data_IF_483317606794
#
_entry.id   IF_483317606794
#
_cell.length_a   1.000
_cell.length_b   1.000
_cell.length_c   1.000
_cell.angle_alpha   90.00
_cell.angle_beta   90.00
_cell.angle_gamma   90.00
#
_symmetry.space_group_name_H-M   'P 1'
#
loop_
_entity.id
_entity.type
_entity.pdbx_description
1 polymer ?
#
# COMPACT_ATOMS: atom_id res chain seq x y z
N UNK A 1 26.48 25.98 9.63
CA UNK A 1 26.28 26.94 9.05
C UNK A 1 26.21 26.73 7.10
N UNK A 2 25.00 26.72 6.28
CA UNK A 2 24.75 25.76 4.75
C UNK A 2 23.82 24.76 5.57
N UNK A 3 22.51 24.91 5.45
CA UNK A 3 21.51 23.88 5.15
C UNK A 3 20.44 24.79 5.22
N UNK A 4 20.42 25.26 3.93
CA UNK A 4 19.24 26.13 2.88
C UNK A 4 19.76 25.92 1.22
N UNK A 5 19.03 25.07 0.64
CA UNK A 5 18.01 25.18 -1.04
C UNK A 5 18.34 23.41 -1.07
N UNK A 6 17.20 23.12 -1.42
CA UNK A 6 16.47 21.83 -1.38
C UNK A 6 14.70 21.77 -1.92
N UNK A 7 13.95 23.35 -1.36
CA UNK A 7 12.34 23.27 -1.27
C UNK A 7 11.82 24.47 -2.27
N UNK A 8 12.27 24.14 -3.68
CA UNK A 8 12.01 25.04 -4.44
C UNK A 8 12.10 24.51 -5.77
N UNK A 9 11.25 23.81 -6.40
CA UNK A 9 10.83 23.18 -7.69
C UNK A 9 9.73 22.48 -7.78
N UNK A 10 8.72 23.16 -7.14
CA UNK A 10 7.59 22.28 -7.18
C UNK A 10 6.25 23.06 -7.28
N UNK A 11 6.47 24.36 -7.53
CA UNK A 11 5.49 25.52 -7.71
C UNK A 11 5.33 26.20 -8.97
N UNK A 12 4.89 25.45 -10.32
CA UNK A 12 4.36 26.31 -11.21
C UNK A 12 4.19 25.18 -12.41
N UNK A 13 3.30 24.85 -12.11
CA UNK A 13 1.88 24.32 -12.98
C UNK A 13 0.50 24.08 -12.43
N UNK A 14 -0.09 24.96 -11.97
CA UNK A 14 -1.82 25.14 -11.62
C UNK A 14 -2.62 26.44 -11.85
N UNK A 15 -2.94 26.77 -12.97
CA UNK A 15 -3.77 27.72 -13.36
C UNK A 15 -4.80 27.01 -15.06
N UNK A 16 -6.15 27.03 -14.65
CA UNK A 16 -6.99 26.92 -14.86
C UNK A 16 -8.21 25.56 -14.93
N UNK A 17 -9.04 25.87 -14.75
CA UNK A 17 -10.65 25.81 -15.36
C UNK A 17 -11.99 24.53 -14.11
N UNK A 18 -12.60 25.24 -13.54
CA UNK A 18 -13.73 24.50 -13.18
C UNK A 18 -14.72 24.52 -14.29
N UNK A 19 -14.84 23.15 -13.87
CA UNK A 19 -16.71 23.25 -14.20
C UNK A 19 -16.88 21.91 -13.51
N UNK A 20 -18.04 22.06 -12.16
CA UNK A 20 -18.53 20.94 -11.14
C UNK A 20 -19.17 19.72 -11.95
N UNK A 21 -19.49 18.33 -11.30
CA UNK A 21 -20.17 17.78 -11.25
C UNK A 21 -20.30 16.30 -10.08
N UNK A 22 -21.11 16.29 -9.36
CA UNK A 22 -20.28 15.50 -8.10
C UNK A 22 -20.13 14.21 -8.51
N UNK A 23 -19.41 13.65 -7.68
CA UNK A 23 -19.15 11.98 -7.65
C UNK A 23 -18.70 11.99 -5.69
N UNK A 24 -19.06 11.26 -4.81
CA UNK A 24 -19.16 10.84 -3.63
C UNK A 24 -17.30 10.29 -3.22
N UNK A 25 -17.01 10.97 -2.00
CA UNK A 25 -15.68 10.44 -2.01
C UNK A 25 -15.75 10.12 -0.83
N UNK A 26 -15.24 8.71 -0.63
CA UNK A 26 -15.18 7.97 0.61
C UNK A 26 -13.57 6.73 0.37
N UNK A 27 -12.84 7.54 1.93
CA UNK A 27 -11.64 6.54 2.21
C UNK A 27 -11.09 5.29 0.86
N UNK A 28 -9.66 5.63 0.73
CA UNK A 28 -8.77 4.84 -0.04
C UNK A 28 -9.28 3.15 -0.29
N UNK A 29 -9.65 3.18 -1.45
CA UNK A 29 -9.58 2.43 -2.29
C UNK A 29 -8.77 3.10 -3.40
N UNK A 30 -7.33 3.41 -3.30
CA UNK A 30 -6.77 3.36 -5.13
C UNK A 30 -7.54 1.80 -5.83
N UNK A 31 -8.83 1.84 -5.93
CA UNK A 31 -9.30 0.49 -7.10
C UNK A 31 -9.83 1.48 -8.15
N UNK A 32 -8.41 0.67 -9.35
CA UNK A 32 -8.10 1.18 -10.53
C UNK A 32 -10.24 0.80 -10.53
N UNK A 33 -10.63 1.42 -11.07
CA UNK A 33 -12.42 0.10 -11.44
C UNK A 33 -12.05 -0.33 -12.18
N UNK A 34 -13.01 -1.08 -12.49
CA UNK A 34 -12.90 -2.48 -13.80
C UNK A 34 -13.56 -1.17 -14.45
N UNK A 35 -13.12 -1.42 -15.84
CA UNK A 35 -13.30 -0.11 -17.27
C UNK A 35 -14.77 -0.59 -17.39
N UNK A 36 -15.57 0.42 -17.20
CA UNK A 36 -16.90 0.48 -17.99
C UNK A 36 -16.84 -0.29 -19.07
N UNK A 37 -17.95 -0.60 -19.31
CA UNK A 37 -18.27 -1.45 -20.83
C UNK A 37 -19.03 -0.15 -21.28
N UNK A 38 -18.25 0.24 -22.57
CA UNK A 38 -18.98 1.78 -23.31
C UNK A 38 -20.78 1.23 -23.77
N UNK A 39 -21.36 2.68 -23.53
CA UNK A 39 -22.51 2.82 -23.57
C UNK A 39 -22.63 2.56 -25.19
N UNK A 40 -23.74 1.60 -25.49
CA UNK A 40 -24.60 1.14 -26.87
C UNK A 40 -24.98 2.42 -27.14
N UNK A 41 -24.83 2.77 -28.54
CA UNK A 41 -25.93 3.60 -29.54
C UNK A 41 -27.15 4.14 -28.89
N UNK A 42 -27.52 5.08 -28.64
CA UNK A 42 -28.88 5.95 -28.25
C UNK A 42 -29.96 5.36 -29.20
N UNK A 43 -31.11 4.80 -28.39
CA UNK A 43 -32.26 4.30 -28.43
C UNK A 43 -32.74 5.58 -27.72
N UNK A 44 -34.40 5.90 -28.43
CA UNK A 44 -35.20 6.98 -28.27
C UNK A 44 -35.38 6.36 -26.04
N UNK A 45 -35.33 7.93 -26.10
CA UNK A 45 -35.97 7.72 -24.54
C UNK A 45 -37.16 6.88 -23.90
N UNK A 46 -36.55 6.21 -23.25
CA UNK A 46 -37.20 5.23 -22.73
C UNK A 46 -37.39 6.13 -21.07
N UNK A 47 -38.76 6.33 -20.53
CA UNK A 47 -38.78 6.93 -19.04
C UNK A 47 -37.76 6.56 -17.52
N UNK A 48 -36.79 7.16 -17.62
CA UNK A 48 -36.03 6.48 -16.49
C UNK A 48 -37.27 6.06 -15.58
N UNK A 49 -36.88 5.05 -15.38
CA UNK A 49 -37.24 3.90 -14.36
C UNK A 49 -36.67 4.21 -12.70
N UNK A 50 -37.38 4.81 -11.90
CA UNK A 50 -36.73 5.69 -10.38
C UNK A 50 -36.25 4.13 -9.74
N UNK A 51 -35.04 4.18 -10.17
CA UNK A 51 -33.91 3.18 -9.64
C UNK A 51 -34.91 2.33 -8.17
N UNK A 52 -35.57 1.81 -7.52
CA UNK A 52 -35.44 1.11 -6.51
C UNK A 52 -33.95 1.44 -5.27
N UNK A 53 -34.48 2.17 -4.03
CA UNK A 53 -33.29 2.24 -3.48
C UNK A 53 -33.36 1.32 -2.30
N UNK A 54 -31.84 0.70 -3.02
CA UNK A 54 -30.99 -0.26 -2.25
C UNK A 54 -31.37 -0.74 -1.05
N UNK A 55 -31.87 -1.92 -0.90
CA UNK A 55 -31.93 -2.61 0.38
C UNK A 55 -30.48 -2.49 1.74
N UNK A 56 -30.38 -2.56 2.70
CA UNK A 56 -29.02 -2.24 3.83
C UNK A 56 -28.51 -3.69 3.38
N UNK A 57 -28.40 -4.78 2.36
CA UNK A 57 -27.94 -5.50 1.91
C UNK A 57 -27.01 -5.31 0.68
N UNK A 58 -27.69 -4.64 -0.06
CA UNK A 58 -27.35 -4.12 -1.56
C UNK A 58 -26.71 -3.32 -1.64
N UNK A 59 -25.98 -2.49 -0.25
CA UNK A 59 -25.27 -1.61 -0.09
C UNK A 59 -23.49 -2.34 -0.12
N UNK A 60 -23.22 -3.47 0.37
CA UNK A 60 -22.20 -4.35 0.77
C UNK A 60 -21.95 -4.46 -0.56
N UNK A 61 -20.08 -4.34 -0.38
CA UNK A 61 -19.68 -4.81 -1.17
C UNK A 61 -18.59 -6.06 -0.73
N UNK A 62 -18.83 -6.93 -1.61
CA UNK A 62 -18.09 -8.32 -1.06
C UNK A 62 -16.72 -8.32 -2.16
N UNK A 63 -15.63 -9.31 -1.56
CA UNK A 63 -14.41 -9.03 -2.23
C UNK A 63 -14.14 -10.51 -1.77
N UNK A 64 -13.25 -11.21 -2.64
CA UNK A 64 -12.57 -12.61 -2.19
C UNK A 64 -11.75 -12.97 -3.41
N UNK A 65 -10.56 -13.48 -3.20
CA UNK A 65 -9.68 -13.93 -4.16
C UNK A 65 -8.88 -15.07 -3.08
N UNK A 66 -8.08 -15.97 -4.74
CA UNK A 66 -6.95 -16.54 -4.07
C UNK A 66 -5.85 -16.04 -4.81
N UNK A 67 -4.65 -16.39 -4.49
CA UNK A 67 -3.48 -15.95 -5.32
C UNK A 67 -2.61 -16.77 -4.91
N UNK A 68 -1.64 -17.29 -5.99
CA UNK A 68 -0.61 -18.38 -6.21
C UNK A 68 0.68 -17.66 -7.10
N UNK A 69 1.86 -17.73 -6.92
CA UNK A 69 2.59 -17.45 -7.56
C UNK A 69 4.29 -18.71 -8.02
N UNK A 70 4.97 -18.39 -8.99
CA UNK A 70 6.19 -19.02 -9.32
C UNK A 70 6.80 -17.62 -9.26
N UNK A 71 8.15 -17.51 -8.64
CA UNK A 71 9.25 -16.23 -8.75
C UNK A 71 10.38 -17.14 -8.72
N UNK A 72 11.53 -16.79 -9.59
CA UNK A 72 12.89 -17.34 -9.67
C UNK A 72 13.51 -15.57 -9.63
N UNK A 73 14.39 -16.42 -9.35
CA UNK A 73 15.68 -15.14 -9.27
C UNK A 73 16.96 -15.55 -10.10
N UNK A 74 17.32 -15.14 -11.10
CA UNK A 74 18.23 -15.51 -12.05
C UNK A 74 19.82 -15.60 -11.43
N UNK A 75 20.11 -15.18 -10.67
CA UNK A 75 20.89 -14.19 -9.73
C UNK A 75 21.69 -15.48 -9.31
N UNK A 76 20.29 -16.39 -8.39
CA UNK A 76 20.58 -17.20 -7.53
C UNK A 76 20.94 -18.60 -7.90
N UNK A 77 21.80 -19.10 -6.34
CA UNK A 77 22.48 -21.01 -6.78
C UNK A 77 21.56 -22.09 -5.98
N UNK A 78 20.79 -20.93 -5.38
CA UNK A 78 19.79 -22.16 -4.24
C UNK A 78 18.59 -21.43 -3.84
N UNK A 79 17.18 -22.73 -4.23
CA UNK A 79 16.39 -22.73 -3.78
C UNK A 79 15.60 -22.32 -2.01
N UNK A 80 14.65 -21.37 -1.85
CA UNK A 80 13.87 -21.37 -1.00
C UNK A 80 14.31 -20.31 -0.14
N UNK A 81 15.27 -19.33 -0.85
CA UNK A 81 14.90 -17.87 -0.49
C UNK A 81 14.78 -16.63 -0.43
N UNK A 82 14.41 -15.34 0.12
CA UNK A 82 13.79 -14.39 -0.29
C UNK A 82 14.30 -13.58 -1.33
N UNK A 83 13.72 -12.50 -2.18
CA UNK A 83 14.53 -11.75 -3.02
C UNK A 83 15.14 -10.47 -2.16
N UNK A 84 14.92 -10.73 -0.97
CA UNK A 84 14.95 -9.68 -0.27
C UNK A 84 14.51 -8.26 -0.76
N UNK A 85 13.81 -7.37 0.53
CA UNK A 85 13.59 -5.61 -0.70
C UNK A 85 11.83 -6.22 -0.94
N UNK A 86 11.33 -7.45 -1.00
CA UNK A 86 10.03 -7.19 -1.44
C UNK A 86 9.22 -7.98 -0.58
N UNK A 87 7.86 -7.74 -0.84
CA UNK A 87 6.44 -8.21 -0.37
C UNK A 87 6.22 -9.48 -1.52
N UNK A 88 5.74 -10.80 -0.08
CA UNK A 88 5.01 -12.00 -0.99
C UNK A 88 6.37 -12.88 -1.82
N UNK A 89 7.27 -12.44 -1.96
CA UNK A 89 7.95 -13.15 -3.05
C UNK A 89 8.66 -14.07 -2.27
N UNK A 90 9.01 -15.27 -2.84
CA UNK A 90 9.23 -16.79 -2.30
C UNK A 90 10.37 -17.15 -3.56
N UNK A 91 11.54 -17.23 -3.15
CA UNK A 91 12.08 -17.78 -4.40
C UNK A 91 12.02 -19.54 -4.67
N UNK A 92 11.70 -19.82 -5.98
CA UNK A 92 12.29 -20.87 -6.19
C UNK A 92 10.87 -22.08 -5.72
N UNK A 93 9.75 -21.82 -6.28
CA UNK A 93 8.61 -22.79 -6.23
C UNK A 93 7.89 -22.24 -6.28
N UNK A 94 6.00 -23.51 -6.12
CA UNK A 94 4.95 -22.70 -6.35
C UNK A 94 4.56 -22.29 -4.50
N UNK A 95 4.28 -21.10 -4.66
CA UNK A 95 3.70 -20.58 -3.60
C UNK A 95 2.30 -19.72 -3.51
N UNK A 96 1.63 -20.69 -2.33
CA UNK A 96 0.33 -20.33 -1.74
C UNK A 96 0.30 -18.18 -1.43
N UNK A 97 0.61 -17.34 -2.01
CA UNK A 97 0.70 -16.00 -1.45
C UNK A 97 -0.41 -15.26 -1.00
N UNK A 98 -1.52 -15.23 -1.23
CA UNK A 98 -2.65 -15.29 -0.13
C UNK A 98 -3.95 -15.59 -0.69
N UNK A 99 -4.78 -15.93 0.79
CA UNK A 99 -6.55 -15.79 0.64
C UNK A 99 -7.00 -14.54 1.19
N UNK A 100 -7.87 -13.88 0.17
CA UNK A 100 -9.23 -13.17 1.09
C UNK A 100 -10.07 -13.15 0.93
N UNK A 101 -11.20 -12.73 2.13
CA UNK A 101 -12.65 -12.23 2.17
C UNK A 101 -12.34 -10.90 2.81
N UNK A 102 -13.55 -9.99 2.11
CA UNK A 102 -13.69 -8.90 2.58
C UNK A 102 -15.45 -8.81 2.61
N UNK A 103 -16.04 -7.92 3.29
CA UNK A 103 -17.11 -7.24 3.32
C UNK A 103 -17.39 -6.34 4.12
N UNK A 104 -17.84 -5.34 3.26
CA UNK A 104 -17.46 -3.61 3.65
C UNK A 104 -19.05 -3.12 3.25
N UNK A 105 -19.32 -2.22 3.73
CA UNK A 105 -20.53 -1.25 3.96
C UNK A 105 -20.28 0.24 4.38
N UNK A 106 -20.14 0.95 3.46
CA UNK A 106 -20.07 2.43 3.31
C UNK A 106 -21.07 2.87 4.55
N UNK A 107 -21.31 3.81 5.31
CA UNK A 107 -22.12 4.31 5.94
C UNK A 107 -23.03 5.78 4.61
N UNK A 108 -23.79 5.82 4.68
CA UNK A 108 -25.02 6.40 3.88
C UNK A 108 -25.84 7.86 4.13
N UNK A 109 -26.49 8.44 3.79
CA UNK A 109 -27.43 9.05 4.36
C UNK A 109 -28.82 8.20 4.59
N UNK A 110 -29.33 6.88 4.18
CA UNK A 110 -30.27 6.12 4.33
C UNK A 110 -30.01 5.53 5.50
N UNK A 111 -28.32 4.65 5.48
CA UNK A 111 -27.84 3.93 6.79
C UNK A 111 -26.77 4.06 7.33
N UNK A 112 -26.88 5.40 8.55
CA UNK A 112 -25.75 5.93 8.39
C UNK A 112 -24.66 5.45 9.25
N UNK A 113 -24.60 3.60 9.42
CA UNK A 113 -23.90 2.73 9.56
C UNK A 113 -22.95 1.90 9.12
N UNK A 114 -21.85 2.44 9.04
CA UNK A 114 -21.18 1.46 8.28
C UNK A 114 -19.78 0.20 8.66
N UNK A 115 -19.29 -0.44 7.88
CA UNK A 115 -18.26 -1.19 8.81
C UNK A 115 -17.56 -1.73 7.47
N UNK A 116 -16.34 -2.45 8.63
CA UNK A 116 -15.83 -3.18 7.23
C UNK A 116 -14.87 -4.49 7.91
N UNK A 117 -15.01 -5.78 7.47
CA UNK A 117 -14.47 -7.44 8.40
C UNK A 117 -13.32 -7.58 6.70
N UNK A 118 -12.19 -7.40 6.90
CA UNK A 118 -11.41 -8.10 5.76
C UNK A 118 -10.57 -9.27 6.41
N UNK A 119 -10.29 -10.42 6.01
CA UNK A 119 -9.51 -12.01 6.32
C UNK A 119 -8.55 -12.26 5.48
N UNK A 120 -7.58 -12.16 6.37
CA UNK A 120 -6.77 -12.64 4.65
C UNK A 120 -5.59 -13.80 5.89
N UNK A 121 -5.33 -14.98 4.85
CA UNK A 121 -4.65 -16.18 5.19
C UNK A 121 -3.83 -16.34 4.00
N UNK A 122 -2.27 -16.31 4.16
CA UNK A 122 -1.18 -16.54 3.41
C UNK A 122 -0.48 -17.68 4.04
N UNK A 123 0.97 -17.53 3.04
CA UNK A 123 2.53 -18.55 3.88
C UNK A 123 2.85 -17.24 4.58
N UNK A 124 3.08 -17.09 5.55
CA UNK A 124 4.44 -16.13 5.91
C UNK A 124 5.47 -16.35 5.67
N UNK A 125 6.48 -15.06 5.53
CA UNK A 125 7.34 -15.44 5.43
C UNK A 125 8.67 -16.31 6.70
N UNK A 126 9.28 -17.02 5.81
CA UNK A 126 10.29 -17.87 6.53
C UNK A 126 10.69 -17.49 7.77
N UNK A 127 10.62 -17.97 9.24
CA UNK A 127 10.97 -17.97 10.64
C UNK A 127 12.25 -16.67 11.15
N UNK A 128 12.80 -16.29 10.25
CA UNK A 128 14.26 -15.77 10.23
C UNK A 128 13.79 -14.31 9.57
N UNK A 129 12.40 -13.86 9.11
CA UNK A 129 12.15 -12.75 8.56
C UNK A 129 11.07 -11.88 9.10
N UNK A 130 10.59 -12.29 10.75
CA UNK A 130 9.50 -11.74 11.37
C UNK A 130 9.48 -10.01 10.83
N UNK A 131 10.48 -9.35 10.83
CA UNK A 131 10.03 -7.77 10.23
C UNK A 131 9.74 -7.71 9.19
N UNK A 132 9.43 -8.48 7.96
CA UNK A 132 9.43 -8.53 6.48
C UNK A 132 7.88 -8.51 6.21
N UNK A 133 7.48 -9.70 7.35
CA UNK A 133 5.76 -9.63 6.94
C UNK A 133 4.59 -9.22 7.99
N UNK A 134 5.04 -7.96 8.26
CA UNK A 134 4.38 -7.25 9.39
C UNK A 134 2.52 -6.67 8.65
N UNK A 135 2.77 -7.15 7.34
CA UNK A 135 1.64 -6.24 6.80
C UNK A 135 0.57 -7.52 6.97
N UNK A 136 0.63 -8.75 7.52
CA UNK A 136 -0.44 -9.60 7.89
C UNK A 136 -0.56 -10.22 9.15
N UNK A 137 0.24 -9.72 10.14
CA UNK A 137 -0.29 -10.36 11.41
C UNK A 137 -0.44 -8.66 12.48
N UNK A 138 -1.88 -8.99 12.47
CA UNK A 138 -2.32 -8.50 13.70
C UNK A 138 -2.10 -9.02 15.45
N UNK A 139 -1.26 -9.99 15.27
CA UNK A 139 -0.84 -10.88 16.57
C UNK A 139 0.23 -10.20 16.27
N UNK A 140 1.22 -9.76 15.37
CA UNK A 140 2.39 -9.43 15.73
C UNK A 140 2.15 -8.13 16.27
N UNK A 141 1.88 -7.59 17.88
CA UNK A 141 2.96 -6.93 18.97
C UNK A 141 4.35 -7.28 18.69
N UNK A 142 5.31 -6.34 19.03
CA UNK A 142 6.96 -6.96 19.35
C UNK A 142 7.21 -8.21 20.36
N UNK A 143 5.69 -9.22 20.67
CA UNK A 143 5.97 -9.66 21.97
C UNK A 143 5.92 -11.40 21.34
N UNK A 144 5.99 -11.68 20.44
CA UNK A 144 5.62 -12.85 19.61
C UNK A 144 4.64 -13.60 20.14
N UNK A 145 3.39 -13.16 20.96
CA UNK A 145 2.66 -14.40 21.87
C UNK A 145 1.75 -14.81 20.82
N UNK A 146 1.51 -14.93 19.64
CA UNK A 146 0.46 -15.23 18.62
C UNK A 146 0.97 -15.92 17.54
N UNK A 147 2.28 -16.36 17.24
CA UNK A 147 2.60 -17.01 16.26
C UNK A 147 2.57 -18.29 15.90
N UNK A 148 1.47 -18.95 15.05
CA UNK A 148 1.22 -20.29 15.12
C UNK A 148 2.50 -20.85 14.08
N UNK A 149 3.33 -21.24 14.83
CA UNK A 149 4.89 -21.96 14.29
C UNK A 149 3.77 -23.12 12.86
N UNK A 150 4.37 -22.88 12.07
CA UNK A 150 4.46 -23.44 10.76
C UNK A 150 2.72 -23.69 10.90
N UNK A 151 1.84 -22.61 10.86
CA UNK A 151 0.74 -22.52 10.28
C UNK A 151 0.20 -21.20 8.87
N UNK A 152 -0.08 -21.70 7.77
CA UNK A 152 -0.46 -20.07 7.48
C UNK A 152 -1.21 -19.17 8.16
N UNK A 153 -0.59 -17.98 8.04
CA UNK A 153 -0.80 -17.03 8.67
C UNK A 153 -2.18 -16.26 8.63
N UNK A 154 -2.97 -16.23 9.41
CA UNK A 154 -4.09 -15.48 8.99
C UNK A 154 -4.18 -14.32 10.21
N UNK A 155 -5.41 -13.50 9.45
CA UNK A 155 -5.11 -12.12 9.93
C UNK A 155 -6.15 -11.22 9.84
N UNK A 156 -6.61 -10.53 10.76
CA UNK A 156 -7.53 -9.58 10.81
C UNK A 156 -7.24 -8.26 10.25
N UNK A 157 -7.31 -8.24 9.12
CA UNK A 157 -6.53 -6.99 8.23
C UNK A 157 -7.52 -5.71 8.68
N UNK A 158 -8.41 -5.83 8.27
CA UNK A 158 -9.68 -4.42 8.51
C UNK A 158 -10.78 -5.22 9.45
N UNK A 159 -10.88 -4.70 10.86
CA UNK A 159 -11.56 -4.75 11.62
C UNK A 159 -12.43 -3.35 11.86
N UNK A 160 -13.58 -2.87 11.33
CA UNK A 160 -13.93 -1.71 11.75
C UNK A 160 -15.58 -1.25 11.72
N UNK A 161 -16.34 0.25 13.00
CA UNK A 161 -17.08 0.16 12.43
C UNK A 161 -16.91 1.97 12.26
N UNK A 162 -18.47 2.50 11.35
CA UNK A 162 -18.17 3.67 10.86
C UNK A 162 -19.58 3.94 10.93
N UNK A 163 -19.96 5.74 11.29
CA UNK A 163 -21.08 6.32 11.32
C UNK A 163 -21.04 7.84 10.44
N UNK A 164 -22.10 8.25 9.83
CA UNK A 164 -21.99 8.91 9.20
C UNK A 164 -23.21 10.11 10.15
N UNK A 165 -22.69 11.17 10.82
CA UNK A 165 -23.52 12.13 11.29
C UNK A 165 -23.89 13.27 10.40
N UNK A 166 -25.02 13.24 10.46
CA UNK A 166 -25.27 14.79 9.40
C UNK A 166 -25.40 15.77 10.08
N UNK A 167 -23.62 16.18 9.84
CA UNK A 167 -23.51 17.88 10.59
C UNK A 167 -23.04 18.02 8.51
N UNK A 168 -23.45 19.30 8.12
CA UNK A 168 -22.95 19.73 6.80
C UNK A 168 -23.24 18.68 5.50
N UNK A 169 -22.50 18.11 4.85
CA UNK A 169 -21.92 17.51 3.93
C UNK A 169 -22.06 15.90 4.41
N UNK A 170 -22.06 15.56 5.65
CA UNK A 170 -21.80 14.72 6.70
C UNK A 170 -20.38 14.24 7.06
N UNK A 171 -19.79 14.45 8.31
CA UNK A 171 -18.85 13.35 9.05
C UNK A 171 -19.00 12.55 9.50
N UNK A 172 -18.15 11.46 8.78
CA UNK A 172 -17.81 10.59 9.13
C UNK A 172 -17.04 9.71 10.31
N UNK A 173 -17.59 9.69 11.18
CA UNK A 173 -16.38 8.72 11.86
C UNK A 173 -16.30 7.35 12.05
N UNK A 174 -14.60 6.73 11.89
CA UNK A 174 -14.37 5.30 12.03
C UNK A 174 -13.55 5.11 13.13
N UNK A 175 -13.64 4.04 13.25
CA UNK A 175 -13.04 3.99 14.37
C UNK A 175 -12.93 2.01 14.41
N UNK A 176 -11.74 1.68 14.79
CA UNK A 176 -11.12 -0.08 14.72
C UNK A 176 -10.13 0.02 14.14
N UNK A 177 -9.83 -1.02 13.38
CA UNK A 177 -8.07 -1.35 12.59
C UNK A 177 -8.47 -1.68 11.10
N UNK A 178 -8.10 -0.41 10.36
CA UNK A 178 -7.80 -0.48 8.78
C UNK A 178 -6.65 -0.28 8.22
N UNK A 179 -6.45 -0.56 7.13
CA UNK A 179 -5.28 -0.31 6.32
C UNK A 179 -5.16 1.65 6.37
N UNK A 180 -3.77 1.70 6.11
CA UNK A 180 -2.88 2.99 6.02
C UNK A 180 -3.53 4.10 5.43
N UNK A 181 -3.78 5.07 5.29
CA UNK A 181 -3.83 5.95 3.92
C UNK A 181 -3.06 6.67 3.23
N UNK A 182 -2.21 5.98 3.28
CA UNK A 182 -0.70 6.02 2.93
C UNK A 182 -0.31 5.21 2.08
N UNK A 183 0.65 5.66 0.72
CA UNK A 183 0.54 4.77 -0.53
C UNK A 183 -0.13 5.01 -1.25
N UNK A 184 0.34 4.68 -2.75
CA UNK A 184 -0.58 4.19 -4.21
C UNK A 184 -0.69 2.92 -4.13
N UNK A 185 0.14 1.85 -3.96
CA UNK A 185 -0.01 0.55 -3.81
C UNK A 185 -0.88 -0.13 -2.35
N UNK A 186 -1.55 -1.26 -2.84
CA UNK A 186 -2.32 -1.69 -1.65
C UNK A 186 -1.87 -3.49 -1.20
N UNK A 187 -2.31 -3.64 -0.20
CA UNK A 187 -1.90 -4.99 0.58
C UNK A 187 -2.76 -6.02 -1.13
N UNK A 188 -3.92 -5.70 -1.05
CA UNK A 188 -4.82 -6.85 -1.95
C UNK A 188 -3.52 -6.89 -3.43
N UNK A 189 -3.03 -7.91 -3.82
CA UNK A 189 -2.42 -8.01 -5.08
C UNK A 189 -3.16 -7.87 -6.65
N UNK A 190 -4.60 -8.39 -6.40
CA UNK A 190 -5.64 -8.05 -7.66
C UNK A 190 -6.29 -6.23 -7.95
N UNK A 191 -5.31 -5.69 -7.18
CA UNK A 191 -5.64 -4.13 -6.85
C UNK A 191 -4.22 -3.34 -7.45
N UNK A 192 -3.56 -3.93 -7.20
CA UNK A 192 -1.61 -3.13 -7.58
C UNK A 192 -2.28 -3.68 -9.60
N UNK A 193 -0.94 -3.06 -10.15
CA UNK A 193 -0.74 -2.65 -11.61
C UNK A 193 0.58 -3.76 -11.72
N UNK A 194 1.42 -3.89 -10.85
CA UNK A 194 2.33 -5.08 -10.83
C UNK A 194 2.18 -6.16 -9.42
N UNK A 195 3.01 -7.32 -9.97
CA UNK A 195 2.72 -8.10 -9.07
C UNK A 195 3.48 -8.01 -7.40
N UNK A 196 4.85 -7.83 -7.95
CA UNK A 196 5.84 -7.48 -6.54
C UNK A 196 5.57 -6.21 -6.61
N UNK A 197 5.85 -5.99 -4.82
CA UNK A 197 5.89 -4.25 -4.20
C UNK A 197 6.89 -3.49 -4.90
N UNK A 198 6.79 -2.00 -4.56
CA UNK A 198 7.53 -1.38 -4.73
C UNK A 198 8.54 -1.40 -3.36
N UNK A 199 9.75 -0.27 -3.16
CA UNK A 199 10.17 -0.82 -1.36
C UNK A 199 9.36 0.42 -1.08
N UNK A 200 9.31 1.89 -1.61
CA UNK A 200 8.34 2.30 -0.91
C UNK A 200 7.16 1.87 -0.01
N UNK A 201 6.25 1.23 -0.79
CA UNK A 201 5.25 -0.26 -0.56
C UNK A 201 5.67 -0.49 1.17
N UNK A 202 6.98 -1.44 1.22
CA UNK A 202 7.51 -2.20 1.92
C UNK A 202 8.26 -1.23 3.68
N UNK A 203 8.78 -0.26 2.95
CA UNK A 203 9.68 0.29 4.05
C UNK A 203 9.72 1.70 4.40
N UNK A 204 8.94 2.32 3.51
CA UNK A 204 8.46 4.44 3.73
C UNK A 204 7.53 4.14 4.46
N UNK A 205 6.36 3.45 4.35
CA UNK A 205 5.06 3.83 4.69
C UNK A 205 4.40 2.71 5.91
N UNK A 206 3.81 2.77 7.18
CA UNK A 206 2.66 1.93 7.39
C UNK A 206 1.89 1.12 6.66
N UNK A 207 1.35 0.18 7.42
CA UNK A 207 0.19 -0.83 6.41
C UNK A 207 -1.13 -0.97 7.18
N UNK A 208 -1.04 -0.91 8.35
CA UNK A 208 -2.33 -0.81 9.16
C UNK A 208 -2.25 0.03 10.45
N UNK A 209 -3.76 0.35 10.47
CA UNK A 209 -3.72 0.99 12.13
C UNK A 209 -4.59 0.94 12.68
N UNK A 210 -4.78 0.92 13.70
CA UNK A 210 -5.50 0.42 15.40
C UNK A 210 -6.10 2.30 16.08
N UNK A 211 -7.44 2.70 15.57
CA UNK A 211 -7.50 4.03 16.19
C UNK A 211 -8.99 4.42 16.09
N UNK A 212 -9.05 5.40 15.47
CA UNK A 212 -10.12 6.60 15.16
C UNK A 212 -9.65 7.76 14.31
N UNK A 213 -10.96 7.85 13.14
CA UNK A 213 -10.69 8.79 12.25
C UNK A 213 -11.84 9.70 11.98
N UNK A 214 -11.58 10.71 11.72
CA UNK A 214 -12.90 11.81 11.38
C UNK A 214 -12.50 12.21 9.83
N UNK A 215 -13.71 11.85 8.99
CA UNK A 215 -13.40 12.45 7.55
C UNK A 215 -14.70 13.36 7.23
N UNK A 216 -14.27 14.10 6.48
CA UNK A 216 -15.32 15.57 6.26
C UNK A 216 -15.15 15.89 4.99
N UNK A 217 -15.90 16.01 3.46
CA UNK A 217 -15.98 16.18 2.50
C UNK A 217 -16.30 17.86 2.77
N UNK A 218 -15.19 18.74 1.95
CA UNK A 218 -15.35 19.77 2.57
C UNK A 218 -16.09 20.50 1.32
N UNK A 219 -15.76 19.55 -0.04
CA UNK A 219 -16.06 19.92 -0.91
C UNK A 219 -16.72 18.86 -2.05
N UNK A 220 -17.44 18.39 -3.24
CA UNK A 220 -17.61 17.63 -3.66
C UNK A 220 -16.10 16.94 -4.35
N UNK A 221 -15.08 17.86 -4.51
CA UNK A 221 -13.80 17.62 -4.66
C UNK A 221 -12.84 17.63 -3.93
N UNK A 222 -12.81 17.92 -2.29
CA UNK A 222 -11.94 17.89 -1.60
C UNK A 222 -12.27 17.03 -0.30
N UNK A 223 -11.89 16.46 0.69
CA UNK A 223 -12.32 15.98 1.84
C UNK A 223 -10.63 15.74 2.84
N UNK A 224 -10.87 16.18 3.86
CA UNK A 224 -10.18 16.29 4.67
C UNK A 224 -10.23 15.32 5.81
N UNK A 225 -9.24 14.38 5.78
CA UNK A 225 -9.61 13.03 7.01
C UNK A 225 -8.53 13.38 7.94
N UNK A 226 -8.97 13.27 9.23
CA UNK A 226 -7.97 13.60 10.32
C UNK A 226 -8.06 12.67 11.03
N UNK A 227 -6.74 12.20 12.46
CA UNK A 227 -7.26 10.79 13.67
C UNK A 227 -6.15 10.57 14.38
N UNK A 228 -6.33 9.75 15.30
CA UNK A 228 -5.55 9.20 16.31
C UNK A 228 -5.14 7.79 15.94
N UNK A 229 -3.73 7.43 16.17
CA UNK A 229 -3.82 5.80 16.49
C UNK A 229 -2.90 4.92 17.45
N UNK A 230 -2.86 4.07 17.55
CA UNK A 230 -1.94 3.35 18.90
C UNK A 230 -0.66 3.22 18.17
N UNK A 231 -0.03 3.55 16.89
CA UNK A 231 1.33 3.80 16.45
C UNK A 231 1.37 2.95 14.94
N UNK A 232 2.58 2.79 14.55
CA UNK A 232 3.17 2.43 12.90
C UNK A 232 2.50 0.69 13.19
N UNK A 233 1.84 -0.08 12.33
CA UNK A 233 1.86 -1.29 12.42
C UNK A 233 1.23 -2.30 13.49
N UNK A 234 1.00 -1.48 14.97
CA UNK A 234 0.92 -1.96 16.37
C UNK A 234 -0.66 -1.88 16.38
N UNK A 235 -1.11 -3.29 17.02
CA UNK A 235 -2.41 -3.48 17.16
C UNK A 235 -3.23 -2.94 18.65
N UNK A 236 -1.63 -2.96 19.87
CA UNK A 236 -1.96 -2.29 20.69
C UNK A 236 -0.46 -1.06 21.23
N UNK A 237 -1.10 0.09 21.39
CA UNK A 237 -0.12 1.16 22.21
C UNK A 237 1.37 0.10 22.59
N UNK A 238 2.44 0.60 22.35
CA UNK A 238 3.59 0.23 23.09
C UNK A 238 4.34 0.97 23.44
N UNK A 239 4.01 2.56 23.73
CA UNK A 239 4.84 3.73 24.08
C UNK A 239 4.07 4.32 25.30
N UNK A 240 2.59 4.31 25.28
CA UNK A 240 1.31 5.30 25.46
C UNK A 240 1.53 6.44 25.27
N UNK A 241 1.59 6.50 23.84
CA UNK A 241 1.51 8.15 23.05
C UNK A 241 0.82 7.78 21.88
N UNK A 242 -0.50 8.29 21.82
CA UNK A 242 -1.15 8.15 20.45
C UNK A 242 0.24 8.70 19.39
N UNK A 243 -0.17 8.16 17.87
CA UNK A 243 0.29 8.74 16.75
C UNK A 243 -1.17 9.73 16.09
N UNK A 244 -0.59 10.34 15.15
CA UNK A 244 -2.00 11.30 14.60
C UNK A 244 -1.56 11.24 12.93
N UNK A 245 -2.80 10.50 12.13
CA UNK A 245 -2.30 10.57 10.81
C UNK A 245 -3.30 11.18 9.76
N UNK A 246 -3.25 11.65 8.53
CA UNK A 246 -4.35 12.52 8.04
C UNK A 246 -3.93 12.42 6.56
N UNK A 247 -5.26 12.75 5.66
CA UNK A 247 -5.31 13.11 4.05
C UNK A 247 -6.35 14.53 3.62
N UNK A 248 -5.34 14.85 3.06
CA UNK A 248 -6.36 15.81 1.83
C UNK A 248 -6.17 15.25 0.67
N UNK A 249 -7.28 14.63 0.22
CA UNK A 249 -7.97 13.88 -0.95
C UNK A 249 -8.60 14.76 -1.74
N UNK A 250 -8.24 15.21 -3.09
CA UNK A 250 -8.84 15.92 -4.26
C UNK A 250 -8.81 15.26 -5.49
N UNK A 251 -10.11 15.48 -5.50
CA UNK A 251 -10.34 14.96 -6.88
C UNK A 251 -11.25 15.80 -7.94
N UNK A 252 -10.40 16.92 -8.42
CA UNK A 252 -10.94 18.27 -9.21
C UNK A 252 -11.66 18.29 -10.41
N UNK A 253 -10.96 16.98 -11.25
CA UNK A 253 -11.90 16.35 -12.37
C UNK A 253 -11.38 14.70 -11.97
N UNK A 254 -12.88 14.33 -12.72
CA UNK A 254 -13.06 12.97 -12.98
C UNK A 254 -12.01 12.08 -12.80
N UNK A 255 -11.14 11.58 -13.89
CA UNK A 255 -9.59 11.62 -14.06
C UNK A 255 -8.05 11.50 -13.26
N UNK A 256 -8.02 12.66 -12.50
CA UNK A 256 -7.52 12.92 -11.47
C UNK A 256 -7.62 13.02 -10.28
N UNK A 257 -7.05 11.86 -9.39
CA UNK A 257 -6.89 12.09 -7.73
C UNK A 257 -5.44 12.52 -7.46
N UNK A 258 -5.19 13.14 -6.36
CA UNK A 258 -4.39 13.21 -5.94
C UNK A 258 -4.84 13.34 -4.02
N UNK A 259 -4.20 12.80 -3.79
CA UNK A 259 -4.08 12.78 -1.75
C UNK A 259 -2.19 13.18 -1.43
N UNK A 260 -2.55 13.90 -0.69
CA UNK A 260 -1.85 13.79 0.39
C UNK A 260 -1.72 13.74 1.73
N UNK A 261 -1.04 12.68 2.29
CA UNK A 261 -1.35 12.07 3.55
C UNK A 261 -0.02 11.81 4.25
N UNK A 262 -0.12 11.89 5.64
CA UNK A 262 0.82 12.35 6.51
C UNK A 262 0.25 10.91 7.84
N UNK A 263 1.51 10.49 8.28
CA UNK A 263 1.48 10.14 9.60
C UNK A 263 2.51 10.86 11.00
N UNK A 264 2.25 10.98 11.88
CA UNK A 264 3.57 11.57 13.20
C UNK A 264 3.10 11.15 14.52
N UNK A 265 4.00 10.43 15.18
CA UNK A 265 4.15 9.94 16.17
C UNK A 265 5.20 10.03 17.13
N UNK A 266 5.48 9.12 18.43
CA UNK A 266 6.30 7.97 18.82
C UNK A 266 6.11 6.76 18.55
N UNK A 267 7.36 6.19 17.71
CA UNK A 267 6.91 4.68 17.11
C UNK A 267 7.84 3.86 18.14
N UNK A 268 9.10 4.03 19.00
CA UNK A 268 9.75 3.43 19.37
C UNK A 268 9.66 3.04 20.97
N UNK A 269 9.03 1.34 20.89
CA UNK A 269 8.94 1.06 22.34
C UNK A 269 9.36 1.28 23.65
N UNK A 270 8.42 1.89 24.50
CA UNK A 270 8.93 2.73 25.49
C UNK A 270 9.37 4.23 25.68
N UNK A 271 9.24 4.27 24.06
CA UNK A 271 9.28 5.67 24.22
C UNK A 271 8.28 6.52 23.80
N UNK A 272 8.14 7.99 24.23
CA UNK A 272 7.12 9.20 24.02
C UNK A 272 7.66 10.47 23.74
N UNK A 273 8.96 10.10 23.44
CA UNK A 273 9.74 11.12 22.74
C UNK A 273 10.22 10.38 21.09
N UNK A 274 10.80 11.63 20.43
CA UNK A 274 11.54 10.96 19.09
C UNK A 274 10.47 10.52 18.24
N UNK A 275 9.57 11.80 17.64
CA UNK A 275 8.75 10.81 16.82
C UNK A 275 8.66 10.72 14.83
N UNK A 276 8.36 9.38 14.11
CA UNK A 276 8.60 8.94 13.25
C UNK A 276 7.78 9.77 12.89
N UNK A 277 7.90 11.03 11.16
CA UNK A 277 7.03 11.49 10.68
C UNK A 277 6.96 10.94 9.48
N UNK A 278 6.13 10.38 8.49
CA UNK A 278 5.67 10.45 7.07
C UNK A 278 4.96 11.33 6.33
N UNK A 279 5.56 11.91 4.96
CA UNK A 279 4.57 12.82 4.36
C UNK A 279 4.90 11.96 3.12
N UNK A 280 3.26 11.67 2.43
CA UNK A 280 3.45 10.72 1.35
C UNK A 280 2.37 11.79 0.26
N UNK A 281 2.79 11.37 -0.94
CA UNK A 281 1.76 12.27 -2.12
C UNK A 281 1.63 11.07 -2.80
N UNK A 282 0.21 11.14 -3.38
CA UNK A 282 -0.06 9.94 -4.25
C UNK A 282 -0.80 10.63 -5.78
N UNK A 283 -0.41 10.79 -6.49
CA UNK A 283 -1.25 11.30 -7.59
C UNK A 283 -1.22 9.74 -8.70
N UNK A 284 -3.20 9.79 -9.08
CA UNK A 284 -3.25 8.78 -10.28
C UNK A 284 -4.48 9.65 -11.17
N UNK A 285 -3.84 9.36 -12.72
CA UNK A 285 -4.72 9.98 -13.59
C UNK A 285 -4.75 8.86 -14.84
N UNK A 286 -6.07 9.31 -14.96
CA UNK A 286 -6.58 8.21 -16.10
C UNK A 286 -7.67 9.02 -17.36
N UNK A 287 -7.24 10.27 -17.63
CA UNK A 287 -7.98 10.86 -18.66
C UNK A 287 -7.76 10.62 -20.14
N UNK A 288 -6.58 9.82 -20.25
CA UNK A 288 -5.95 9.29 -21.28
C UNK A 288 -7.17 7.82 -21.47
N UNK A 289 -7.41 7.57 -22.69
CA UNK A 289 -8.03 6.38 -22.90
C UNK A 289 -7.09 5.17 -22.61
N UNK A 290 -7.81 3.89 -22.21
CA UNK A 290 -6.85 3.05 -21.40
C UNK A 290 -5.24 3.39 -21.27
N UNK A 291 -5.14 4.37 -20.38
CA UNK A 291 -3.93 4.93 -20.26
C UNK A 291 -4.34 4.91 -18.62
N UNK A 292 -3.58 4.34 -17.86
CA UNK A 292 -3.03 4.83 -16.37
C UNK A 292 -1.92 5.11 -15.88
N UNK A 293 -2.02 6.55 -15.61
CA UNK A 293 0.02 7.16 -14.75
C UNK A 293 -0.80 7.10 -13.02
N UNK A 294 0.20 6.65 -12.75
CA UNK A 294 0.37 6.40 -11.09
C UNK A 294 2.12 7.61 -10.63
N UNK A 295 1.84 8.08 -9.40
CA UNK A 295 2.80 8.36 -8.66
C UNK A 295 2.82 8.39 -7.77
N UNK A 296 3.82 7.77 -6.66
CA UNK A 296 3.75 7.59 -5.17
C UNK A 296 5.27 8.72 -5.15
N UNK A 297 5.13 9.59 -3.82
CA UNK A 297 6.39 10.67 -3.42
C UNK A 297 6.52 9.88 -2.10
N UNK A 298 7.30 9.71 -1.01
CA UNK A 298 7.38 9.63 0.44
C UNK A 298 8.77 10.10 0.62
N UNK A 299 8.20 10.84 1.38
CA UNK A 299 9.49 11.31 2.90
C UNK A 299 9.77 11.16 4.12
N UNK A 300 10.11 10.59 4.98
CA UNK A 300 10.00 10.28 6.35
C UNK A 300 11.24 10.62 7.19
N UNK A 301 11.43 10.91 8.59
CA UNK A 301 12.40 10.96 9.44
C UNK A 301 11.71 10.32 10.84
N UNK A 302 12.60 10.31 11.34
CA UNK A 302 12.64 9.67 13.01
C UNK A 302 13.96 10.23 13.66
N UNK A 303 14.17 10.45 14.99
CA UNK A 303 15.13 10.97 15.73
C UNK A 303 15.04 10.43 16.17
N UNK A 304 16.51 9.85 16.71
CA UNK A 304 16.99 8.95 18.04
C UNK A 304 16.18 7.51 17.76
N UNK A 305 16.59 7.32 16.08
CA UNK A 305 15.62 5.62 16.04
C UNK A 305 16.82 4.71 17.13
N UNK A 306 16.51 3.76 17.47
CA UNK A 306 17.13 2.53 18.32
C UNK A 306 17.31 1.65 17.16
N UNK A 307 18.73 1.35 17.23
CA UNK A 307 19.08 -0.01 16.37
C UNK A 307 20.26 -0.64 16.95
N UNK A 308 20.10 -1.92 16.74
CA UNK A 308 20.96 -3.02 17.12
C UNK A 308 22.56 -2.73 16.54
N UNK A 309 23.58 -2.30 17.20
CA UNK A 309 24.93 -2.33 16.58
C UNK A 309 25.16 -3.74 16.68
N UNK A 310 26.79 -4.16 15.57
CA UNK A 310 26.90 -5.61 15.56
C UNK A 310 27.74 -6.00 16.56
N UNK A 311 27.74 -5.07 17.79
CA UNK A 311 28.35 -5.04 19.06
C UNK A 311 26.81 -5.65 20.01
N UNK A 312 26.03 -5.54 19.94
CA UNK A 312 25.11 -6.53 20.41
C UNK A 312 23.92 -4.98 21.16
N UNK A 313 25.13 -3.62 21.29
CA UNK A 313 24.39 -2.68 22.27
C UNK A 313 23.17 -2.04 21.08
N UNK A 314 22.70 -1.47 22.06
CA UNK A 314 21.24 -0.26 20.83
C UNK A 314 22.19 1.13 20.73
N UNK A 315 22.16 1.44 20.00
CA UNK A 315 22.07 2.91 19.42
C UNK A 315 21.46 3.68 19.07
N UNK A 316 21.64 5.35 18.83
CA UNK A 316 20.58 6.21 18.50
C UNK A 316 21.03 6.68 17.40
N UNK A 317 20.15 6.95 15.85
CA UNK A 317 20.41 7.46 15.39
C UNK A 317 19.36 8.50 14.64
N UNK A 318 19.79 9.39 14.05
CA UNK A 318 18.47 10.43 13.52
C UNK A 318 18.60 9.69 11.98
N UNK A 319 17.22 9.21 11.63
CA UNK A 319 17.29 8.34 10.11
C UNK A 319 15.89 9.36 9.36
N UNK A 320 16.35 9.22 8.41
CA UNK A 320 15.64 9.84 7.29
C UNK A 320 15.63 8.47 5.82
N UNK A 321 14.36 8.77 5.43
CA UNK A 321 14.83 8.31 3.82
C UNK A 321 13.30 9.31 2.96
N UNK A 322 13.40 9.00 2.03
CA UNK A 322 12.55 9.59 0.86
C UNK A 322 12.60 8.51 -0.60
N UNK A 323 11.70 8.90 -1.17
CA UNK A 323 11.57 7.78 -2.77
C UNK A 323 10.73 8.77 -3.63
N UNK A 324 10.59 8.13 -4.42
CA UNK A 324 9.17 8.26 -5.46
C UNK A 324 9.16 6.97 -6.54
N UNK A 325 7.94 6.28 -6.42
CA UNK A 325 7.55 5.22 -7.44
C UNK A 325 6.42 5.72 -8.70
N UNK A 326 7.29 5.57 -9.88
CA UNK A 326 6.12 6.16 -11.39
C UNK A 326 5.85 4.70 -12.06
N UNK A 327 4.53 4.83 -12.11
CA UNK A 327 3.90 3.90 -12.72
C UNK A 327 2.92 4.22 -13.94
N UNK A 328 2.66 3.43 -15.19
CA UNK A 328 1.99 3.29 -16.17
C UNK A 328 1.27 1.97 -16.63
N UNK A 329 0.16 2.34 -16.91
CA UNK A 329 -0.37 0.93 -17.37
C UNK A 329 -1.51 1.04 -18.34
N UNK A 330 -1.44 0.43 -19.68
CA UNK A 330 -2.17 0.48 -20.57
C UNK A 330 -2.67 -0.55 -20.74
N UNK A 331 -3.96 -0.87 -21.16
CA UNK A 331 -5.05 -1.86 -21.84
C UNK A 331 -5.06 -1.44 -23.31
N UNK A 332 -4.61 -2.69 -23.88
CA UNK A 332 -4.25 -2.79 -25.11
C UNK A 332 -5.73 -4.05 -25.35
N UNK A 333 -5.86 -3.91 -24.55
CA UNK A 333 -8.04 -4.73 -25.05
C UNK A 333 -8.36 -5.34 -23.51
N UNK A 334 -9.58 -5.27 -23.52
CA UNK A 334 -10.48 -5.94 -22.23
C UNK A 334 -9.74 -7.04 -21.82
N UNK A 335 -8.59 -7.62 -22.31
CA UNK A 335 -8.21 -9.00 -21.44
C UNK A 335 -6.78 -8.40 -21.14
N UNK A 336 -5.94 -8.12 -22.01
CA UNK A 336 -4.83 -7.40 -22.00
C UNK A 336 -4.42 -6.49 -21.72
N UNK A 337 -3.18 -6.35 -20.86
CA UNK A 337 -2.77 -4.83 -19.89
C UNK A 337 -1.02 -4.98 -20.00
N UNK A 338 -0.09 -4.28 -19.91
CA UNK A 338 1.28 -3.90 -19.56
C UNK A 338 1.10 -2.85 -18.42
N UNK A 339 1.90 -2.96 -17.83
CA UNK A 339 2.58 -1.83 -16.55
C UNK A 339 3.91 -2.02 -16.63
N UNK A 340 4.56 -0.66 -16.41
CA UNK A 340 5.80 -0.18 -15.86
C UNK A 340 5.91 0.35 -14.78
N UNK A 341 6.60 0.28 -13.89
CA UNK A 341 7.01 0.73 -12.16
C UNK A 341 8.42 1.15 -12.72
N UNK A 342 8.71 2.42 -12.14
CA UNK A 342 10.36 2.74 -12.08
C UNK A 342 10.00 3.49 -10.73
N UNK A 343 10.84 3.18 -9.88
CA UNK A 343 11.16 3.24 -8.06
C UNK A 343 12.50 3.60 -8.09
N UNK A 344 12.89 4.50 -7.04
CA UNK A 344 14.09 4.90 -6.00
C UNK A 344 13.48 5.55 -4.68
N UNK A 345 14.23 4.73 -4.10
CA UNK A 345 14.44 4.92 -2.63
C UNK A 345 15.65 5.14 -2.30
N UNK A 346 15.74 6.04 -0.91
CA UNK A 346 17.49 6.34 -0.31
C UNK A 346 17.05 6.09 1.01
N UNK A 347 17.40 5.17 1.83
CA UNK A 347 17.46 4.95 3.14
C UNK A 347 18.50 5.63 3.81
N UNK A 348 18.65 6.95 4.61
CA UNK A 348 20.21 7.45 4.33
C UNK A 348 21.05 7.11 5.36
N UNK A 349 20.60 6.74 6.57
CA UNK A 349 21.06 5.40 7.67
C UNK A 349 20.67 4.42 7.49
N UNK A 350 20.06 4.20 6.50
CA UNK A 350 20.08 1.86 6.62
C UNK A 350 19.02 1.16 7.98
N UNK A 351 18.60 2.33 8.36
CA UNK A 351 17.66 1.91 9.16
C UNK A 351 16.43 1.49 8.98
N UNK A 352 15.80 1.52 8.20
CA UNK A 352 14.78 1.50 7.42
C UNK A 352 14.22 0.33 6.90
N UNK A 353 15.32 -0.07 5.54
CA UNK A 353 15.56 -0.99 5.00
C UNK A 353 16.17 -2.36 6.12
N UNK A 354 17.11 -2.10 6.83
CA UNK A 354 18.06 -2.70 7.61
C UNK A 354 19.28 -4.22 6.75
N UNK A 355 19.35 -3.33 5.53
CA UNK A 355 19.87 -4.26 4.66
C UNK A 355 21.39 -3.86 4.84
N UNK A 356 21.79 -2.78 5.00
CA UNK A 356 23.50 -2.41 4.89
C UNK A 356 23.45 -2.07 6.65
N UNK A 357 24.45 -2.46 7.08
CA UNK A 357 24.73 -1.50 8.63
C UNK A 357 24.28 -0.20 8.91
N UNK A 358 23.83 -0.21 10.24
CA UNK A 358 22.95 1.26 10.41
C UNK A 358 23.96 2.29 10.56
N UNK A 359 24.06 3.52 10.21
CA UNK A 359 24.71 4.45 9.68
C UNK A 359 25.15 4.60 8.37
N UNK A 360 24.68 3.63 7.27
CA UNK A 360 25.31 3.28 6.09
C UNK A 360 24.34 3.64 5.18
N UNK A 361 24.40 4.44 4.57
CA UNK A 361 23.63 5.25 3.28
C UNK A 361 23.00 3.67 2.25
N UNK A 362 21.84 3.48 1.71
CA UNK A 362 21.52 2.52 1.02
C UNK A 362 20.77 3.59 -0.30
N UNK A 363 21.20 3.47 -1.13
CA UNK A 363 20.55 3.93 -2.38
C UNK A 363 19.69 2.74 -2.95
N UNK A 364 18.32 2.76 -3.12
CA UNK A 364 17.87 1.90 -4.23
C UNK A 364 17.27 1.76 -5.71
N UNK A 365 17.11 1.18 -6.53
CA UNK A 365 16.30 1.28 -7.24
C UNK A 365 16.10 0.03 -8.19
N UNK A 366 14.73 0.10 -8.83
CA UNK A 366 14.32 -0.85 -9.44
C UNK A 366 13.31 -0.65 -10.83
N UNK A 367 13.27 -1.45 -11.88
CA UNK A 367 12.56 -1.44 -13.03
C UNK A 367 11.68 -2.37 -13.35
N UNK A 368 10.20 -2.32 -12.88
CA UNK A 368 8.78 -3.81 -13.20
C UNK A 368 8.26 -3.39 -14.17
N UNK A 369 8.23 -4.56 -15.51
CA UNK A 369 7.48 -4.43 -16.47
C UNK A 369 6.70 -5.80 -15.82
N UNK A 370 5.28 -5.60 -15.85
CA UNK A 370 4.69 -6.25 -15.70
C UNK A 370 3.50 -6.72 -16.96
N UNK A 371 2.84 -7.80 -17.23
CA UNK A 371 1.53 -8.68 -18.33
C UNK A 371 0.98 -8.69 -17.73
N UNK A 372 -0.32 -8.49 -18.08
CA UNK A 372 -1.38 -8.90 -17.32
C UNK A 372 -2.44 -9.59 -18.35
N UNK A 373 -3.09 -10.95 -18.51
CA UNK A 373 -3.89 -11.11 -18.95
C UNK A 373 -5.33 -12.19 -18.33
N UNK A 374 -6.16 -11.95 -18.64
CA UNK A 374 -7.71 -12.09 -17.95
C UNK A 374 -7.75 -13.44 -18.69
N UNK A 375 -7.51 -14.93 -18.74
CA UNK A 375 -7.71 -16.07 -19.05
C UNK A 375 -8.78 -16.68 -19.08
N UNK A 376 -10.04 -16.31 -18.19
CA UNK A 376 -11.24 -16.25 -17.84
C UNK A 376 -11.82 -15.66 -17.02
N UNK A 377 -13.27 -16.16 -16.83
CA UNK A 377 -14.07 -14.75 -15.76
C UNK A 377 -13.47 -15.24 -14.15
N UNK A 378 -12.84 -14.42 -13.70
CA UNK A 378 -12.07 -13.97 -12.50
C UNK A 378 -10.92 -14.38 -12.28
N UNK A 379 -10.67 -15.43 -13.16
CA UNK A 379 -8.94 -15.85 -13.69
C UNK A 379 -7.97 -15.23 -14.11
N UNK A 380 -6.83 -14.33 -13.79
CA UNK A 380 -5.97 -13.64 -14.57
C UNK A 380 -4.93 -14.26 -14.43
N UNK A 381 -4.04 -14.14 -14.95
CA UNK A 381 -2.11 -14.11 -14.98
C UNK A 381 -1.57 -13.28 -15.25
N UNK A 382 -0.37 -13.21 -14.53
CA UNK A 382 0.36 -12.33 -15.10
C UNK A 382 1.63 -12.41 -15.55
N UNK A 383 2.38 -12.19 -15.94
CA UNK A 383 4.34 -12.35 -15.95
C UNK A 383 5.10 -11.10 -15.50
N UNK A 384 5.43 -11.00 -14.45
CA UNK A 384 6.21 -10.13 -14.37
C UNK A 384 8.14 -10.61 -14.60
N UNK A 385 8.99 -9.06 -14.83
CA UNK A 385 10.18 -9.30 -15.07
C UNK A 385 10.22 -8.00 -14.08
N UNK A 386 11.32 -8.28 -12.99
CA UNK A 386 11.72 -6.93 -12.01
C UNK A 386 13.08 -7.21 -12.06
N UNK A 387 14.13 -5.71 -12.26
CA UNK A 387 15.47 -5.22 -12.45
C UNK A 387 15.38 -4.90 -11.04
N UNK A 388 16.19 -5.25 -10.00
CA UNK A 388 16.50 -4.33 -8.57
C UNK A 388 18.42 -4.01 -8.39
N UNK A 389 18.59 -2.62 -8.12
CA UNK A 389 20.25 -2.26 -8.21
C UNK A 389 20.29 -1.31 -7.02
N UNK A 390 21.67 -1.60 -6.21
CA UNK A 390 21.74 -1.10 -4.99
C UNK A 390 23.21 -0.13 -5.40
N UNK A 391 23.39 0.86 -4.14
CA UNK A 391 24.81 1.31 -4.38
C UNK A 391 25.60 0.19 -3.28
N UNK A 392 25.32 -0.25 -2.70
CA UNK A 392 25.89 -1.68 -1.42
C UNK A 392 25.35 -2.77 -2.09
N UNK A 393 26.17 -3.77 -1.07
CA UNK A 393 26.01 -5.58 -1.70
C UNK A 393 24.93 -6.24 -0.46
N UNK A 394 23.93 -5.96 -0.99
CA UNK A 394 22.18 -6.38 -0.06
C UNK A 394 21.46 -7.39 -0.44
N UNK A 395 21.99 -7.91 -2.13
CA UNK A 395 21.21 -9.05 -2.37
C UNK A 395 22.10 -10.14 -2.54
N UNK A 396 21.34 -11.25 -1.88
CA UNK A 396 22.46 -12.94 -1.58
C UNK A 396 22.72 -13.53 -2.72
N UNK A 397 23.30 -13.19 -3.71
CA UNK A 397 23.45 -13.75 -5.25
C UNK A 397 24.63 -14.98 -5.14
N UNK A 398 24.67 -15.64 -5.82
CA UNK A 398 25.18 -17.73 -5.51
C UNK A 398 26.15 -17.74 -4.56
N UNK A 399 25.46 -17.79 -2.64
CA UNK A 399 26.42 -18.17 -2.38
C UNK A 399 25.39 -18.91 -0.93
N UNK A 400 26.18 -19.76 -0.68
CA UNK A 400 25.17 -21.01 0.36
C UNK A 400 25.20 -20.09 1.64
N UNK A 401 24.36 -20.14 2.31
CA UNK A 401 23.90 -19.19 3.33
C UNK A 401 23.65 -17.59 3.11
N UNK A 402 22.67 -16.90 3.80
CA UNK A 402 22.32 -15.49 3.96
C UNK A 402 23.26 -14.93 3.61
N UNK A 403 24.39 -14.67 3.04
CA UNK A 403 25.22 -13.32 2.80
C UNK A 403 25.28 -12.72 1.73
N UNK A 404 24.61 -11.33 1.80
CA UNK A 404 24.77 -10.57 0.64
C UNK A 404 26.28 -10.54 -0.35
N UNK A 405 25.94 -10.61 -1.04
CA UNK A 405 26.96 -10.44 -2.49
C UNK A 405 26.95 -10.02 -3.58
N UNK A 406 25.75 -9.31 -4.37
CA UNK A 406 25.17 -8.50 -5.23
C UNK A 406 25.12 -7.03 -5.01
N UNK A 407 25.07 -6.26 -6.05
CA UNK A 407 24.69 -5.16 -6.37
C UNK A 407 23.34 -4.86 -6.94
N UNK A 408 23.12 -5.75 -7.47
CA UNK A 408 22.07 -6.44 -8.67
C UNK A 408 21.34 -7.37 -8.26
N UNK A 409 20.14 -7.53 -8.85
CA UNK A 409 19.37 -9.02 -9.15
C UNK A 409 18.35 -8.52 -10.01
N UNK A 410 17.94 -10.12 -10.43
CA UNK A 410 16.62 -9.99 -11.88
C UNK A 410 15.63 -11.35 -11.34
N UNK A 411 14.53 -10.60 -11.53
CA UNK A 411 13.43 -11.97 -11.06
C UNK A 411 12.12 -11.97 -12.28
N UNK A 412 11.96 -13.04 -12.36
CA UNK A 412 11.01 -13.70 -13.42
C UNK A 412 10.04 -13.60 -12.31
N UNK A 413 8.68 -13.30 -12.29
CA UNK A 413 7.46 -14.22 -11.86
C UNK A 413 6.49 -14.53 -12.48
N UNK A 414 5.68 -15.69 -12.23
CA UNK A 414 4.45 -15.88 -12.77
C UNK A 414 3.67 -15.71 -11.74
N UNK A 415 2.69 -15.47 -11.62
CA UNK A 415 1.47 -15.09 -10.92
C UNK A 415 0.10 -15.27 -11.51
N UNK A 416 -0.68 -15.81 -10.44
CA UNK A 416 -2.44 -15.79 -10.83
C UNK A 416 -3.15 -15.99 -9.74
N UNK A 417 -4.20 -15.15 -10.02
CA UNK A 417 -5.36 -14.82 -8.94
C UNK A 417 -6.76 -15.32 -9.47
N UNK A 418 -7.01 -15.66 -8.63
CA UNK A 418 -8.88 -15.82 -8.92
C UNK A 418 -9.52 -15.27 -8.06
N UNK A 419 -10.77 -14.16 -8.51
CA UNK A 419 -11.92 -13.34 -8.21
C UNK A 419 -13.29 -13.99 -7.97
N UNK A 420 -13.52 -14.14 -6.83
CA UNK A 420 -14.97 -14.96 -6.49
C UNK A 420 -16.14 -14.16 -6.45
N UNK A 421 -15.77 -13.00 -6.46
CA UNK A 421 -17.12 -11.51 -6.87
C UNK A 421 -16.41 -10.76 -7.28
#
# INVERSE_FOLDING_TARGET
>A
MTRKLGVLFIGAVFAACVVATGVPSYGQTTQIPPAETKPGEAKPEDKKEEEKPKTLWEENTLFAYIENSIVWNTGRASRGNHNELRFYDFEGGYTFNMAEFSIKKDPSDRYPFGYGLVLTAGIPGTSNDSQKNHALGIFRGDDDQFSFRNTPNFDLQEAYASYKIPIGEGLTVKAGKWVTLLGYEVIESPNNLNFSRSYLFAFSIPLTHVGALLSYPVTSWFTITAGTVVGWDVARDNNSTMSYTGQFAFTPVKDLIFNFNWITGAEQAHTNSNPRTVLDYVLTYTGIKNLTLGLNVDYGWETDEAYLKASGTRGDIDASWWGWAAYAAYDWTEAFRTALRVEYMKDAEGVRTQLSPAGKKLDLWEVTATAQYKIWKGLVGRVEYRHDSANEKVFAIRAPGYVPTGKTQDTISFDFYYLFF
#
